data_IF_618939002599
#
_entry.id   IF_618939002599
#
_cell.length_a   1.000
_cell.length_b   1.000
_cell.length_c   1.000
_cell.angle_alpha   90.00
_cell.angle_beta   90.00
_cell.angle_gamma   90.00
#
_symmetry.space_group_name_H-M   'P 1'
#
loop_
_entity.id
_entity.type
_entity.pdbx_description
1 polymer ?
#
# COMPACT_ATOMS: atom_id res chain seq x y z
N UNK A 1 16.15 24.95 17.44
CA UNK A 1 15.45 24.94 15.80
C UNK A 1 15.07 22.99 16.33
N UNK A 2 13.45 23.09 16.04
CA UNK A 2 13.04 22.07 15.48
C UNK A 2 12.98 21.45 13.92
N UNK A 3 13.91 20.48 14.07
CA UNK A 3 13.91 19.47 12.88
C UNK A 3 13.49 18.64 12.75
N UNK A 4 12.32 18.57 13.66
CA UNK A 4 11.63 17.12 13.89
C UNK A 4 10.34 17.11 13.43
N UNK A 5 10.49 15.84 12.40
CA UNK A 5 9.27 15.22 12.10
C UNK A 5 9.06 14.87 13.48
N UNK A 6 7.90 14.91 13.53
CA UNK A 6 7.11 14.12 14.91
C UNK A 6 7.16 12.60 14.22
N UNK A 7 8.03 11.66 14.59
CA UNK A 7 8.57 10.12 14.32
C UNK A 7 7.53 9.34 14.61
N UNK A 8 6.77 9.53 15.73
CA UNK A 8 5.77 8.88 16.04
C UNK A 8 4.01 9.24 15.25
N UNK A 9 4.00 10.68 14.69
CA UNK A 9 2.93 10.73 13.76
C UNK A 9 2.92 10.31 12.42
N UNK A 10 4.13 10.42 12.27
CA UNK A 10 4.47 9.77 10.64
C UNK A 10 4.37 8.53 10.68
N UNK A 11 4.87 7.74 11.75
CA UNK A 11 4.60 5.67 11.57
C UNK A 11 3.49 5.76 11.98
N UNK A 12 2.63 6.60 12.63
CA UNK A 12 1.34 6.08 12.71
C UNK A 12 0.60 6.06 11.63
N UNK A 13 0.75 7.26 11.00
CA UNK A 13 0.19 7.68 9.58
C UNK A 13 0.12 7.08 8.49
N UNK A 14 1.98 6.67 8.71
CA UNK A 14 2.08 5.52 7.46
C UNK A 14 1.23 4.14 8.07
N UNK A 15 1.35 3.53 8.88
CA UNK A 15 0.31 2.67 9.86
C UNK A 15 -1.27 2.46 8.48
N UNK A 16 -1.99 3.80 9.55
CA UNK A 16 -3.03 4.26 9.09
C UNK A 16 -3.33 4.54 7.35
N UNK A 17 -2.90 5.11 6.19
CA UNK A 17 -2.96 5.18 5.30
C UNK A 17 -2.74 3.53 4.55
N UNK A 18 -1.35 2.91 4.61
CA UNK A 18 -1.16 1.40 4.56
C UNK A 18 -2.16 0.28 4.60
N UNK A 19 -2.72 0.45 5.88
CA UNK A 19 -3.64 -0.31 6.60
C UNK A 19 -5.19 0.17 5.61
N UNK A 20 -5.64 1.54 5.60
CA UNK A 20 -6.86 1.82 4.34
C UNK A 20 -6.33 1.24 2.88
N UNK A 21 -5.19 1.93 2.45
CA UNK A 21 -4.92 1.44 1.36
C UNK A 21 -5.13 0.23 0.99
N UNK A 22 -4.54 -1.03 1.48
CA UNK A 22 -4.81 -2.46 1.29
C UNK A 22 -6.18 -2.75 1.54
N UNK A 23 -6.80 -2.27 2.20
CA UNK A 23 -8.74 -2.48 2.46
C UNK A 23 -9.30 -2.33 1.56
N UNK A 24 -9.24 -1.15 0.62
CA UNK A 24 -9.88 -0.46 -0.13
C UNK A 24 -8.93 -1.22 -1.53
N UNK A 25 -8.21 -1.61 -1.51
CA UNK A 25 -7.45 -2.70 -2.63
C UNK A 25 -7.94 -4.04 -2.28
N UNK A 26 -7.98 -4.24 -1.72
CA UNK A 26 -8.72 -5.80 -1.03
C UNK A 26 -10.23 -5.73 -1.83
N UNK A 27 -10.80 -4.69 -1.41
CA UNK A 27 -12.64 -4.54 -1.47
C UNK A 27 -12.32 -4.40 -2.98
N UNK A 28 -11.30 -3.72 -3.74
CA UNK A 28 -11.85 -3.49 -5.17
C UNK A 28 -11.63 -5.00 -5.55
N UNK A 29 -10.44 -5.42 -5.71
CA UNK A 29 -9.75 -7.04 -5.99
C UNK A 29 -11.17 -7.47 -6.23
N UNK A 30 -12.07 -7.51 -4.55
CA UNK A 30 -12.93 -9.29 -5.01
C UNK A 30 -14.33 -8.94 -5.58
N UNK A 31 -14.48 -7.65 -5.62
CA UNK A 31 -15.55 -6.73 -6.48
C UNK A 31 -15.31 -6.97 -7.90
N UNK A 32 -13.83 -6.83 -8.20
CA UNK A 32 -13.41 -7.11 -9.68
C UNK A 32 -13.42 -8.89 -10.06
N UNK A 33 -13.32 -9.37 -9.14
CA UNK A 33 -13.45 -11.22 -8.93
C UNK A 33 -14.85 -11.90 -9.25
N UNK A 34 -15.43 -10.92 -8.32
CA UNK A 34 -16.66 -11.26 -8.39
C UNK A 34 -17.82 -11.07 -9.99
N UNK A 35 -17.23 -10.05 -9.97
CA UNK A 35 -17.82 -9.64 -11.35
C UNK A 35 -17.43 -10.80 -12.65
N UNK A 36 -16.40 -10.45 -13.08
CA UNK A 36 -15.60 -11.67 -13.97
C UNK A 36 -16.08 -12.93 -13.67
N UNK A 37 -15.68 -13.56 -12.04
CA UNK A 37 -15.83 -15.10 -12.37
C UNK A 37 -17.87 -15.47 -12.04
N UNK A 38 -18.59 -14.32 -11.52
CA UNK A 38 -19.59 -14.64 -11.11
C UNK A 38 -20.72 -13.96 -12.36
N UNK A 39 -20.67 -12.77 -12.33
CA UNK A 39 -21.89 -11.36 -13.00
C UNK A 39 -21.57 -12.07 -14.63
N UNK A 40 -20.35 -12.03 -14.68
CA UNK A 40 -20.43 -12.09 -16.31
C UNK A 40 -20.38 -13.07 -17.10
N UNK A 41 -19.98 -14.20 -16.35
CA UNK A 41 -21.00 -15.62 -17.17
C UNK A 41 -22.22 -15.79 -17.02
N UNK A 42 -22.77 -15.37 -15.97
CA UNK A 42 -24.31 -15.25 -16.17
C UNK A 42 -25.03 -14.55 -17.04
N UNK A 43 -24.32 -13.22 -17.62
CA UNK A 43 -25.01 -12.21 -18.30
C UNK A 43 -24.59 -12.66 -19.85
N UNK A 44 -23.61 -13.00 -20.06
CA UNK A 44 -23.09 -12.64 -21.27
C UNK A 44 -22.22 -14.25 -21.58
N UNK A 45 -22.59 -14.92 -22.09
CA UNK A 45 -21.72 -16.59 -22.58
C UNK A 45 -21.08 -16.08 -24.17
N UNK A 46 -20.23 -16.88 -24.05
CA UNK A 46 -19.51 -17.51 -25.71
C UNK A 46 -18.23 -16.39 -25.46
N UNK A 47 -17.25 -16.45 -26.51
CA UNK A 47 -15.96 -15.80 -26.96
C UNK A 47 -15.65 -14.58 -26.58
N UNK A 48 -17.03 -13.32 -26.43
CA UNK A 48 -16.77 -11.98 -26.20
C UNK A 48 -16.88 -12.22 -24.61
N UNK A 49 -17.19 -12.59 -23.48
CA UNK A 49 -17.27 -12.70 -22.50
C UNK A 49 -15.84 -13.60 -21.71
N UNK A 50 -15.51 -14.54 -22.51
CA UNK A 50 -14.05 -15.46 -22.47
C UNK A 50 -12.52 -14.37 -22.63
N UNK A 51 -13.30 -13.56 -23.54
CA UNK A 51 -11.93 -12.35 -23.93
C UNK A 51 -11.67 -11.44 -22.36
N UNK A 52 -12.90 -10.57 -22.17
CA UNK A 52 -12.46 -10.05 -20.58
C UNK A 52 -12.39 -11.13 -19.45
N UNK A 53 -12.49 -12.27 -19.55
CA UNK A 53 -12.11 -13.26 -18.13
C UNK A 53 -10.40 -13.48 -18.46
N UNK A 54 -9.94 -13.56 -19.78
CA UNK A 54 -8.43 -14.01 -20.19
C UNK A 54 -8.04 -12.51 -19.49
N UNK A 55 -8.30 -11.20 -19.78
CA UNK A 55 -8.03 -10.07 -19.97
C UNK A 55 -7.59 -9.83 -18.06
N UNK A 56 -8.90 -10.26 -17.40
CA UNK A 56 -8.63 -10.08 -15.95
C UNK A 56 -7.31 -11.01 -15.42
N UNK A 57 -7.13 -12.15 -16.34
CA UNK A 57 -6.59 -13.20 -15.81
C UNK A 57 -5.30 -12.85 -15.67
N UNK A 58 -4.81 -12.48 -16.91
CA UNK A 58 -3.43 -11.14 -17.50
C UNK A 58 -2.94 -10.18 -16.73
N UNK A 59 -3.78 -9.50 -15.30
CA UNK A 59 -4.14 -8.80 -15.08
C UNK A 59 -3.45 -9.17 -13.28
N UNK A 60 -3.15 -10.69 -12.85
CA UNK A 60 -2.53 -11.31 -12.15
C UNK A 60 -1.37 -10.57 -11.67
N UNK A 61 -0.22 -10.27 -12.10
CA UNK A 61 0.79 -9.69 -11.99
C UNK A 61 0.66 -8.07 -11.58
N UNK A 62 -0.74 -7.68 -11.97
CA UNK A 62 -0.03 -6.04 -11.67
C UNK A 62 -0.78 -6.15 -10.29
N UNK A 63 -1.71 -7.24 -9.77
CA UNK A 63 -2.65 -6.97 -8.47
C UNK A 63 -1.34 -7.25 -7.45
N UNK A 64 -0.66 -8.34 -7.59
CA UNK A 64 0.61 -8.49 -6.71
C UNK A 64 1.60 -7.41 -6.68
N UNK A 65 1.60 -6.42 -8.27
CA UNK A 65 2.44 -5.42 -8.25
C UNK A 65 1.84 -4.19 -7.61
N UNK A 66 0.94 -3.85 -7.15
CA UNK A 66 0.02 -2.93 -6.18
C UNK A 66 0.00 -3.21 -4.90
N UNK A 67 -0.31 -4.52 -4.69
CA UNK A 67 -0.10 -4.78 -2.82
C UNK A 67 0.98 -4.61 -2.48
N UNK A 68 2.47 -4.96 -3.16
CA UNK A 68 3.81 -4.86 -3.01
C UNK A 68 3.93 -3.12 -3.04
N UNK A 69 3.61 -2.68 -3.67
CA UNK A 69 3.60 -0.82 -3.73
C UNK A 69 3.21 -0.46 -2.38
N UNK A 70 2.00 -1.04 -1.78
CA UNK A 70 1.19 -0.08 -0.51
C UNK A 70 2.16 -0.65 0.28
N UNK A 71 2.28 -1.94 0.39
CA UNK A 71 3.23 -2.67 1.80
C UNK A 71 4.91 -1.50 1.49
N UNK A 72 5.52 -1.43 0.26
CA UNK A 72 6.48 -0.45 0.34
C UNK A 72 6.66 0.68 1.09
N UNK A 73 5.30 1.41 0.49
CA UNK A 73 5.43 2.73 0.84
C UNK A 73 4.86 2.95 2.70
N UNK A 74 4.58 2.07 3.13
CA UNK A 74 4.19 2.12 4.57
C UNK A 74 5.54 1.69 4.98
N UNK A 75 6.50 0.75 4.72
CA UNK A 75 7.44 0.44 4.76
C UNK A 75 8.73 1.72 5.14
N UNK A 76 8.55 2.22 3.65
CA UNK A 76 9.36 3.28 3.76
C UNK A 76 9.03 4.81 4.57
N UNK A 77 8.00 4.72 4.91
CA UNK A 77 7.58 5.88 5.71
C UNK A 77 8.25 5.54 6.81
N UNK A 78 8.01 4.30 7.65
CA UNK A 78 8.39 4.29 8.68
C UNK A 78 10.11 4.03 9.08
N UNK A 79 10.69 3.51 8.03
CA UNK A 79 11.92 3.27 7.90
C UNK A 79 12.46 4.56 7.98
N UNK A 80 11.96 5.43 7.02
CA UNK A 80 12.35 7.27 7.22
C UNK A 80 12.41 8.10 8.35
N UNK A 81 10.98 8.00 9.05
CA UNK A 81 10.90 8.49 10.52
C UNK A 81 11.40 8.40 11.17
N UNK A 82 12.12 6.67 11.81
CA UNK A 82 13.23 6.07 12.44
C UNK A 82 14.52 6.89 12.06
N UNK A 83 15.13 6.87 10.99
CA UNK A 83 16.45 7.78 10.34
C UNK A 83 16.28 9.03 11.16
N UNK A 84 14.99 9.46 10.74
CA UNK A 84 15.15 10.99 11.09
C UNK A 84 15.36 11.51 12.98
N UNK A 85 14.70 9.86 13.48
CA UNK A 85 14.25 10.25 15.02
C UNK A 85 15.73 9.86 15.79
N UNK A 86 16.29 9.23 14.94
CA UNK A 86 17.83 8.67 15.36
C UNK A 86 19.31 9.93 15.06
N UNK A 87 18.95 10.20 13.80
CA UNK A 87 19.65 11.85 13.47
C UNK A 87 19.39 12.88 14.06
N UNK A 88 18.30 13.26 14.59
CA UNK A 88 17.63 14.38 15.91
C UNK A 88 18.69 13.63 17.29
N UNK A 89 18.43 12.37 17.83
CA UNK A 89 19.43 12.03 18.92
C UNK A 89 20.41 12.25 18.93
N UNK A 90 21.14 11.77 17.72
CA UNK A 90 22.45 11.93 18.07
C UNK A 90 23.22 13.58 18.12
N UNK A 91 22.58 14.33 16.93
CA UNK A 91 22.48 15.81 16.98
C UNK A 91 22.69 16.47 18.51
N UNK A 92 21.16 15.91 19.10
CA UNK A 92 20.62 16.34 20.45
C UNK A 92 21.75 15.93 21.76
N UNK A 93 22.35 14.76 22.08
CA UNK A 93 23.59 14.17 22.35
C UNK A 93 24.88 15.02 22.30
N UNK A 94 25.68 15.09 21.02
CA UNK A 94 26.38 16.29 20.83
C UNK A 94 26.73 17.52 21.25
N UNK A 95 25.29 17.81 21.32
CA UNK A 95 25.20 19.44 21.90
C UNK A 95 24.81 19.07 23.39
N UNK A 96 24.61 18.66 24.07
CA UNK A 96 24.15 18.52 25.59
C UNK A 96 25.65 17.96 26.03
N UNK A 97 26.54 17.21 25.72
CA UNK A 97 27.95 17.13 25.80
C UNK A 97 29.10 18.23 25.85
N UNK A 98 28.95 19.57 25.13
CA UNK A 98 29.50 20.39 25.53
C UNK A 98 29.00 21.37 26.59
#
# INVERSE_FOLDING_TARGET
MNIGIKSDDVKTQAQQITGQAMQEYTELRSFLDTIVNSKLPELWQGAGAEAYITRYQELAPSFQAIQDLIQDIGTGLQQNATYYEEADQAASAANSGR
#
